data_IF_815223230008
#
_entry.id   IF_815223230008
#
_cell.length_a   1.000
_cell.length_b   1.000
_cell.length_c   1.000
_cell.angle_alpha   90.00
_cell.angle_beta   90.00
_cell.angle_gamma   90.00
#
_symmetry.space_group_name_H-M   'P 1'
#
loop_
_entity.id
_entity.type
_entity.pdbx_description
1 polymer ?
#
# COMPACT_ATOMS: atom_id res chain seq x y z
N UNK A 1 5.90 15.69 16.79
CA UNK A 1 4.39 14.67 15.96
C UNK A 1 4.19 13.94 16.83
N UNK A 2 2.99 13.37 16.90
CA UNK A 2 2.29 11.95 17.85
C UNK A 2 2.59 11.30 16.44
N UNK A 3 2.68 10.08 16.49
CA UNK A 3 2.16 8.80 15.76
C UNK A 3 1.53 8.07 16.36
N UNK A 4 0.58 7.52 15.37
CA UNK A 4 -0.30 6.24 15.91
C UNK A 4 -0.17 5.61 14.76
N UNK A 5 0.12 4.06 14.97
CA UNK A 5 0.36 3.06 14.06
C UNK A 5 -0.73 2.00 14.46
N UNK A 6 -2.28 1.39 13.86
CA UNK A 6 -2.43 0.21 14.11
C UNK A 6 -1.64 -1.25 14.04
N UNK A 7 -0.89 -1.48 15.24
CA UNK A 7 0.09 -2.12 15.25
C UNK A 7 -0.70 -3.70 14.93
N UNK A 8 -1.62 -3.47 15.78
CA UNK A 8 -2.51 -5.10 15.87
C UNK A 8 -2.59 -5.33 14.50
N UNK A 9 -3.61 -4.79 13.48
CA UNK A 9 -3.79 -4.83 12.18
C UNK A 9 -2.71 -5.25 11.28
N UNK A 10 -1.18 -4.29 11.50
CA UNK A 10 -0.23 -4.65 11.14
C UNK A 10 0.67 -5.86 11.06
N UNK A 11 0.60 -6.49 12.45
CA UNK A 11 1.26 -7.22 12.99
C UNK A 11 0.65 -8.76 12.06
N UNK A 12 -0.78 -8.51 12.36
CA UNK A 12 -1.52 -9.66 11.82
C UNK A 12 -1.84 -9.86 10.73
N UNK A 13 -1.56 -8.70 9.54
CA UNK A 13 -1.75 -8.94 8.43
C UNK A 13 -0.60 -9.38 7.68
N UNK A 14 0.47 -8.88 8.33
CA UNK A 14 1.68 -9.50 7.91
C UNK A 14 2.40 -10.85 8.28
N UNK A 15 1.96 -11.32 9.28
CA UNK A 15 1.98 -12.43 9.63
C UNK A 15 1.00 -13.58 8.66
N UNK A 16 -0.06 -12.92 7.90
CA UNK A 16 -0.59 -13.89 6.97
C UNK A 16 0.01 -13.66 5.72
N UNK A 17 0.52 -12.54 4.92
CA UNK A 17 1.23 -12.60 4.11
C UNK A 17 2.70 -13.62 4.14
N UNK A 18 3.18 -13.70 5.26
CA UNK A 18 4.27 -14.32 4.97
C UNK A 18 3.66 -16.21 5.45
N UNK A 19 2.43 -16.76 6.00
CA UNK A 19 1.50 -18.00 5.83
C UNK A 19 1.17 -18.05 4.64
N UNK A 20 0.51 -17.19 4.19
CA UNK A 20 -0.04 -17.03 2.38
C UNK A 20 1.30 -17.55 1.43
N UNK A 21 2.04 -16.95 1.71
CA UNK A 21 3.79 -16.91 1.02
C UNK A 21 4.32 -18.67 1.21
N UNK A 22 5.07 -19.17 2.19
CA UNK A 22 5.18 -20.48 2.48
C UNK A 22 4.12 -21.15 1.90
N UNK A 23 2.47 -21.33 2.12
CA UNK A 23 1.44 -22.44 1.81
C UNK A 23 1.18 -21.92 0.53
N UNK A 24 1.51 -21.10 -0.52
CA UNK A 24 1.47 -20.84 -1.23
C UNK A 24 2.76 -21.66 -2.40
N UNK A 25 3.62 -21.70 -2.00
CA UNK A 25 5.21 -21.92 -1.91
C UNK A 25 4.89 -23.57 -1.66
N UNK A 26 4.29 -24.13 -0.70
CA UNK A 26 4.16 -25.56 -0.71
C UNK A 26 3.10 -26.08 -1.55
N UNK A 27 2.21 -25.54 -2.21
CA UNK A 27 1.15 -25.95 -2.91
C UNK A 27 1.70 -26.05 -3.74
N UNK A 28 2.31 -24.78 -4.45
CA UNK A 28 3.11 -24.77 -5.68
C UNK A 28 4.04 -26.32 -5.94
N UNK A 29 5.27 -26.64 -4.96
CA UNK A 29 5.65 -27.68 -4.71
C UNK A 29 4.86 -29.17 -5.04
N UNK A 30 4.28 -28.92 -4.43
CA UNK A 30 2.99 -30.45 -4.86
C UNK A 30 2.22 -30.55 -5.60
N UNK A 31 1.58 -29.27 -6.54
CA UNK A 31 1.46 -29.64 -8.01
C UNK A 31 2.94 -29.95 -8.73
N UNK A 32 3.81 -29.31 -8.29
CA UNK A 32 5.12 -29.65 -9.44
C UNK A 32 5.59 -31.11 -9.11
N UNK A 33 5.22 -31.75 -8.07
CA UNK A 33 5.94 -33.02 -7.64
C UNK A 33 4.56 -33.89 -7.95
N UNK A 34 3.34 -33.67 -8.36
CA UNK A 34 2.20 -34.46 -8.12
C UNK A 34 2.43 -34.79 -10.36
N UNK A 35 2.60 -33.31 -10.61
CA UNK A 35 2.74 -33.63 -12.37
C UNK A 35 3.79 -34.12 -12.87
N UNK A 36 5.51 -34.86 -11.97
CA UNK A 36 6.48 -34.98 -12.08
C UNK A 36 6.45 -36.55 -11.59
N UNK A 37 5.28 -37.10 -10.92
CA UNK A 37 5.16 -38.03 -9.95
C UNK A 37 6.06 -39.53 -10.36
N UNK A 38 6.08 -39.32 -12.16
CA UNK A 38 6.49 -40.72 -12.99
C UNK A 38 8.55 -40.24 -12.26
N UNK A 39 8.85 -39.37 -12.67
CA UNK A 39 10.33 -39.28 -12.63
C UNK A 39 10.21 -39.34 -11.13
N UNK A 40 10.20 -38.57 -10.12
CA UNK A 40 10.49 -38.23 -8.97
C UNK A 40 9.69 -39.32 -7.69
N UNK A 41 8.84 -39.98 -8.08
CA UNK A 41 8.32 -41.52 -7.48
C UNK A 41 8.25 -42.23 -7.85
N UNK A 42 9.14 -43.26 -8.79
CA UNK A 42 9.11 -44.42 -9.49
C UNK A 42 8.48 -45.50 -9.22
N UNK A 43 8.54 -45.70 -7.96
CA UNK A 43 7.78 -46.73 -7.17
C UNK A 43 6.29 -46.53 -6.41
N UNK A 44 5.94 -45.55 -6.75
CA UNK A 44 4.35 -45.22 -6.61
C UNK A 44 3.42 -46.36 -7.40
N UNK A 45 2.39 -46.95 -6.88
CA UNK A 45 1.49 -47.74 -7.63
C UNK A 45 0.53 -47.15 -9.03
N UNK A 46 1.30 -47.96 -9.55
CA UNK A 46 0.45 -47.37 -11.21
C UNK A 46 -0.87 -47.38 -11.39
N UNK A 47 -1.81 -47.35 -10.04
CA UNK A 47 -3.33 -47.13 -9.92
C UNK A 47 -3.48 -45.92 -9.67
N UNK A 48 -2.39 -45.20 -8.59
CA UNK A 48 -2.44 -43.97 -8.43
C UNK A 48 -1.75 -42.73 -9.46
N UNK A 49 -0.92 -43.65 -10.53
CA UNK A 49 -0.64 -42.09 -11.52
C UNK A 49 -1.33 -41.67 -12.07
N UNK A 50 -2.54 -41.82 -12.50
CA UNK A 50 -3.49 -41.23 -13.61
C UNK A 50 -4.02 -39.92 -12.59
N UNK A 51 -3.99 -40.50 -11.49
CA UNK A 51 -4.64 -39.23 -10.24
C UNK A 51 -3.62 -38.26 -9.91
N UNK A 52 -2.12 -38.51 -10.10
CA UNK A 52 -1.31 -37.69 -9.47
C UNK A 52 -0.73 -37.00 -10.89
N UNK A 53 -0.80 -37.35 -12.04
CA UNK A 53 -0.68 -36.93 -13.24
C UNK A 53 -1.42 -35.92 -14.32
N UNK A 54 -2.99 -36.56 -13.72
CA UNK A 54 -4.11 -35.40 -14.41
C UNK A 54 -4.96 -34.50 -13.53
N UNK A 55 -5.32 -35.61 -12.06
CA UNK A 55 -6.37 -34.51 -11.36
C UNK A 55 -5.65 -33.83 -10.61
N UNK A 56 -4.42 -34.01 -10.18
CA UNK A 56 -3.55 -33.34 -8.90
C UNK A 56 -2.99 -32.31 -9.93
N UNK A 57 -2.71 -31.81 -11.20
CA UNK A 57 -2.36 -30.59 -11.78
C UNK A 57 -3.76 -29.64 -12.44
N UNK A 58 -4.29 -30.61 -12.43
CA UNK A 58 -5.91 -29.99 -12.78
C UNK A 58 -6.98 -28.98 -12.41
N UNK A 59 -6.09 -29.65 -10.97
CA UNK A 59 -7.66 -28.68 -9.20
C UNK A 59 -6.02 -27.93 -8.81
N UNK A 60 -4.97 -28.29 -8.28
CA UNK A 60 -4.25 -27.95 -7.70
C UNK A 60 -3.28 -26.70 -8.30
N UNK A 61 -3.04 -26.70 -9.47
CA UNK A 61 -2.40 -25.88 -10.50
C UNK A 61 -3.20 -24.40 -10.23
N UNK A 62 -4.67 -24.59 -10.67
CA UNK A 62 -5.22 -23.13 -10.35
C UNK A 62 -5.58 -22.96 -9.10
N UNK A 63 -5.04 -23.11 -8.17
CA UNK A 63 -5.38 -23.14 -6.70
C UNK A 63 -4.03 -22.45 -6.62
N UNK A 64 -2.96 -23.02 -6.56
CA UNK A 64 -1.85 -22.92 -5.98
C UNK A 64 -1.34 -21.43 -6.98
N UNK A 65 -1.97 -21.20 -8.30
CA UNK A 65 -1.86 -19.33 -8.97
C UNK A 65 -2.60 -19.06 -8.30
N UNK A 66 -3.93 -18.82 -7.99
CA UNK A 66 -4.63 -18.17 -7.25
C UNK A 66 -4.08 -17.86 -5.74
N UNK A 67 -3.70 -18.99 -5.02
CA UNK A 67 -2.75 -18.48 -3.69
C UNK A 67 -1.95 -17.84 -3.75
N UNK A 68 -0.82 -17.77 -4.87
CA UNK A 68 0.44 -17.19 -5.21
C UNK A 68 0.01 -15.58 -5.58
N UNK A 69 -1.16 -15.26 -6.44
CA UNK A 69 -1.57 -13.74 -6.57
C UNK A 69 -1.85 -13.40 -5.24
N UNK A 70 -2.60 -13.74 -4.52
CA UNK A 70 -2.98 -12.95 -3.45
C UNK A 70 -1.84 -13.06 -2.18
N UNK A 71 -1.09 -13.83 -2.39
CA UNK A 71 0.52 -14.14 -1.42
C UNK A 71 1.20 -12.73 -2.13
N UNK A 72 1.00 -12.78 -3.35
CA UNK A 72 2.60 -11.55 -3.85
C UNK A 72 1.48 -10.39 -3.57
N UNK A 73 0.14 -10.33 -3.50
CA UNK A 73 -0.24 -8.63 -2.90
C UNK A 73 0.11 -8.71 -1.80
N UNK A 74 -0.56 -9.62 -0.91
CA UNK A 74 -0.34 -8.96 0.52
C UNK A 74 1.26 -9.13 0.84
N UNK A 75 2.30 -9.62 0.58
CA UNK A 75 3.72 -9.62 0.55
C UNK A 75 4.19 -7.81 0.30
N UNK A 76 3.34 -7.58 -0.99
CA UNK A 76 3.89 -5.83 -1.15
C UNK A 76 3.26 -5.08 -0.35
N UNK A 77 2.34 -5.56 0.02
CA UNK A 77 1.32 -4.40 1.10
C UNK A 77 2.07 -4.51 2.30
N UNK A 78 2.36 -5.53 2.99
CA UNK A 78 2.58 -5.88 4.12
C UNK A 78 3.77 -5.95 4.92
N UNK A 79 4.73 -6.47 3.92
CA UNK A 79 5.91 -7.14 4.22
C UNK A 79 7.45 -6.39 3.59
N UNK A 80 7.09 -5.94 2.05
CA UNK A 80 7.85 -4.84 1.50
C UNK A 80 8.31 -4.00 2.22
N UNK A 81 9.98 -3.79 2.27
CA UNK A 81 10.65 -2.62 2.23
C UNK A 81 10.78 -1.53 1.29
N UNK A 82 10.96 -0.20 1.43
CA UNK A 82 10.73 0.36 2.34
C UNK A 82 9.24 0.49 3.07
N UNK A 83 9.43 0.88 4.31
CA UNK A 83 7.85 0.65 4.73
C UNK A 83 7.59 2.02 5.08
N UNK A 84 6.44 2.53 4.61
CA UNK A 84 5.25 3.69 4.79
C UNK A 84 5.50 3.92 6.23
N UNK A 85 5.07 3.20 6.92
CA UNK A 85 4.46 3.67 8.49
C UNK A 85 5.80 4.01 9.23
N UNK A 86 7.23 3.70 8.78
CA UNK A 86 8.54 4.37 9.23
C UNK A 86 8.65 5.03 8.17
N UNK A 87 8.93 5.05 7.30
CA UNK A 87 9.28 5.96 6.30
C UNK A 87 8.92 7.75 6.49
N UNK A 88 7.52 7.22 6.68
CA UNK A 88 6.63 8.62 6.25
C UNK A 88 6.93 9.70 7.70
N UNK A 89 7.01 9.11 8.55
CA UNK A 89 7.24 9.41 9.95
C UNK A 89 8.74 10.34 10.07
N UNK A 90 9.49 9.43 9.81
CA UNK A 90 11.08 10.04 9.73
C UNK A 90 11.35 10.82 8.85
N UNK A 91 10.54 10.72 7.75
CA UNK A 91 11.15 12.11 6.63
C UNK A 91 10.15 13.30 6.85
N UNK A 92 9.42 13.24 7.89
CA UNK A 92 8.03 14.19 8.47
C UNK A 92 8.73 14.94 9.75
N UNK A 93 10.16 14.70 10.15
CA UNK A 93 10.59 15.01 11.82
C UNK A 93 10.83 16.63 11.65
N UNK A 94 9.95 17.45 12.50
CA UNK A 94 10.44 18.54 12.19
C UNK A 94 9.62 19.43 11.22
N UNK A 95 8.56 19.00 11.12
CA UNK A 95 7.80 19.70 10.27
C UNK A 95 6.57 20.28 11.27
N UNK A 96 6.13 19.72 12.13
CA UNK A 96 5.12 20.57 13.39
C UNK A 96 5.17 19.68 14.75
N UNK A 97 5.13 20.02 16.40
CA UNK A 97 4.68 19.97 17.11
C UNK A 97 3.56 19.60 17.20
N UNK A 98 2.52 19.97 16.97
CA UNK A 98 1.15 20.11 16.68
C UNK A 98 0.09 19.02 15.67
N UNK A 99 1.34 18.04 15.34
CA UNK A 99 1.11 17.18 14.23
C UNK A 99 0.67 15.50 14.61
N UNK A 100 -0.22 15.39 13.82
CA UNK A 100 -0.48 13.81 14.47
C UNK A 100 -0.62 13.12 13.19
N UNK A 101 -0.02 11.55 13.13
CA UNK A 101 0.29 10.89 12.02
C UNK A 101 -0.69 9.63 12.18
N UNK A 102 -1.51 9.11 11.52
CA UNK A 102 -1.99 7.89 11.46
C UNK A 102 -1.76 6.98 10.06
N UNK A 103 -1.30 5.91 10.83
CA UNK A 103 -1.09 4.42 10.08
C UNK A 103 -1.88 3.32 10.09
N UNK A 104 -3.00 3.11 9.34
CA UNK A 104 -3.55 1.83 9.35
C UNK A 104 -4.75 1.99 10.13
N UNK A 105 -5.45 3.11 10.45
CA UNK A 105 -6.63 3.53 11.45
C UNK A 105 -7.52 3.63 10.27
N UNK A 106 -7.14 4.57 9.64
CA UNK A 106 -8.22 4.83 8.25
C UNK A 106 -8.05 4.21 6.32
N UNK A 107 -9.04 3.49 6.29
CA UNK A 107 -9.07 2.78 5.15
C UNK A 107 -10.28 3.72 4.02
N UNK A 108 -10.27 4.29 2.41
CA UNK A 108 -8.86 3.52 2.20
C UNK A 108 -7.52 4.17 2.52
N UNK A 109 -7.66 5.58 3.02
CA UNK A 109 -6.55 6.24 2.90
C UNK A 109 -5.26 5.39 3.27
N UNK A 110 -5.21 4.42 4.32
CA UNK A 110 -3.84 4.01 4.92
C UNK A 110 -3.16 4.84 5.86
N UNK A 111 -2.68 6.51 5.54
CA UNK A 111 -2.15 7.11 6.09
C UNK A 111 -2.86 8.74 6.28
N UNK A 112 -3.11 8.93 7.39
CA UNK A 112 -3.80 10.33 7.11
C UNK A 112 -3.18 11.18 8.31
N UNK A 113 -2.52 12.28 7.65
CA UNK A 113 -1.88 13.00 8.35
C UNK A 113 -2.49 14.57 8.84
N UNK A 114 -3.00 14.94 10.25
CA UNK A 114 -3.32 16.09 10.61
C UNK A 114 -2.29 16.94 11.13
N UNK A 115 -2.10 18.78 10.38
CA UNK A 115 -1.16 19.27 10.61
C UNK A 115 -2.08 20.71 10.49
N UNK A 116 -0.66 21.52 11.18
CA UNK A 116 -1.64 23.24 11.15
C UNK A 116 -1.50 23.49 9.29
N UNK A 117 -1.33 22.92 8.58
CA UNK A 117 -1.81 23.51 7.42
C UNK A 117 -2.58 22.63 6.56
N UNK A 118 -3.65 22.01 7.46
CA UNK A 118 -4.49 20.80 6.83
C UNK A 118 -4.78 19.80 7.08
N UNK A 119 -5.62 18.92 6.75
CA UNK A 119 -5.56 17.67 7.03
C UNK A 119 -5.19 16.56 5.44
N UNK A 120 -4.43 15.77 5.50
CA UNK A 120 -3.91 14.93 4.46
C UNK A 120 -4.19 13.74 4.11
N UNK A 121 -5.02 13.08 3.66
CA UNK A 121 -5.07 11.77 2.89
C UNK A 121 -3.65 10.81 1.93
N UNK A 122 -3.16 10.56 2.58
CA UNK A 122 -1.28 9.83 1.53
C UNK A 122 -1.81 8.33 1.56
N UNK A 123 -2.09 7.74 0.08
CA UNK A 123 -1.59 7.13 -0.40
C UNK A 123 -0.38 7.03 -0.78
N UNK A 124 0.71 5.38 -0.59
CA UNK A 124 1.74 5.14 -0.47
C UNK A 124 1.87 4.24 -1.80
N UNK A 125 2.97 4.58 -2.39
CA UNK A 125 3.28 3.48 -3.36
C UNK A 125 4.74 2.74 -3.28
N UNK A 126 4.91 1.76 -3.38
CA UNK A 126 6.53 1.08 -3.32
C UNK A 126 7.43 0.76 -4.52
N UNK A 127 6.77 1.50 -5.55
CA UNK A 127 7.40 0.99 -7.01
C UNK A 127 8.79 2.19 -6.84
N UNK A 128 9.30 1.41 -7.47
CA UNK A 128 10.90 1.65 -7.97
C UNK A 128 11.07 2.54 -8.72
N UNK A 129 10.50 1.78 -10.28
CA UNK A 129 10.66 2.52 -11.64
C UNK A 129 10.54 3.97 -11.82
N UNK A 130 10.43 4.16 -13.34
CA UNK A 130 10.09 5.52 -14.05
C UNK A 130 8.82 5.43 -14.19
N UNK A 131 8.19 6.72 -13.88
CA UNK A 131 6.36 6.75 -14.26
C UNK A 131 6.71 7.80 -14.61
N UNK A 132 5.40 8.54 -15.48
CA UNK A 132 5.32 9.68 -16.32
C UNK A 132 4.01 9.96 -15.87
N UNK A 133 3.46 11.16 -15.48
CA UNK A 133 2.09 11.66 -14.91
C UNK A 133 1.65 12.65 -15.51
N UNK A 134 0.66 12.39 -16.37
CA UNK A 134 0.14 13.85 -17.16
C UNK A 134 -0.96 14.07 -17.04
N UNK A 135 -1.33 14.78 -15.98
CA UNK A 135 -2.47 15.36 -15.42
C UNK A 135 -2.96 14.09 -14.11
N UNK A 136 -3.90 13.19 -15.11
CA UNK A 136 -4.58 11.95 -14.31
C UNK A 136 -3.74 10.67 -15.15
N UNK A 137 -3.08 10.66 -15.94
CA UNK A 137 -2.59 9.73 -16.98
C UNK A 137 -1.79 9.05 -16.23
N UNK A 138 -1.37 8.41 -15.82
CA UNK A 138 -0.09 6.96 -15.71
C UNK A 138 0.57 6.14 -16.21
N UNK A 139 1.48 6.29 -16.64
CA UNK A 139 2.39 5.45 -17.47
C UNK A 139 3.75 5.06 -16.99
N UNK A 140 4.15 4.00 -17.28
CA UNK A 140 5.36 3.33 -17.00
C UNK A 140 6.14 3.18 -18.65
N UNK A 141 7.27 3.19 -18.37
CA UNK A 141 8.20 3.25 -19.39
C UNK A 141 8.89 1.58 -19.95
N UNK A 142 7.80 0.65 -19.60
CA UNK A 142 8.18 -0.85 -20.08
C UNK A 142 8.06 -1.05 -21.45
N UNK A 143 9.19 -1.65 -21.78
CA UNK A 143 9.17 -2.83 -22.78
C UNK A 143 7.98 -3.77 -22.70
N UNK A 144 7.47 -4.10 -23.30
CA UNK A 144 6.35 -5.46 -23.54
C UNK A 144 6.72 -6.28 -22.74
N UNK A 145 7.96 -7.21 -22.85
CA UNK A 145 7.91 -8.30 -22.12
C UNK A 145 7.99 -7.56 -20.50
N UNK A 146 8.47 -6.61 -20.23
CA UNK A 146 8.79 -5.83 -18.54
C UNK A 146 7.24 -5.80 -17.71
N UNK A 147 5.73 -5.19 -19.18
CA UNK A 147 4.49 -5.17 -18.55
C UNK A 147 3.81 -6.67 -18.32
N UNK A 148 4.30 -7.77 -19.01
CA UNK A 148 3.80 -8.72 -18.44
C UNK A 148 4.40 -9.56 -17.33
N UNK A 149 5.51 -9.19 -17.04
CA UNK A 149 5.97 -9.95 -15.68
C UNK A 149 5.88 -8.68 -15.05
N UNK A 150 4.93 -7.58 -15.01
CA UNK A 150 4.44 -6.39 -13.98
C UNK A 150 3.13 -6.95 -13.45
N UNK A 151 2.26 -7.87 -14.50
CA UNK A 151 0.89 -8.54 -14.25
C UNK A 151 1.28 -9.61 -13.08
N UNK A 152 2.16 -10.40 -13.22
CA UNK A 152 2.62 -11.66 -12.23
C UNK A 152 2.80 -10.97 -11.12
N UNK A 153 3.71 -9.75 -11.37
CA UNK A 153 4.16 -9.60 -9.50
C UNK A 153 3.21 -8.35 -8.92
N UNK A 154 2.34 -8.55 -9.59
CA UNK A 154 1.34 -7.77 -8.75
C UNK A 154 1.66 -6.02 -8.49
N UNK A 155 2.75 -5.48 -9.08
CA UNK A 155 3.37 -4.42 -9.27
C UNK A 155 3.31 -3.07 -10.31
N UNK A 156 2.03 -3.02 -10.91
CA UNK A 156 0.81 -2.56 -12.09
C UNK A 156 0.65 -1.49 -10.74
N UNK A 157 0.79 0.04 -11.48
CA UNK A 157 0.91 1.05 -10.59
C UNK A 157 -0.72 1.41 -10.15
N UNK A 158 -1.85 0.96 -10.83
CA UNK A 158 -3.26 1.55 -11.05
C UNK A 158 -3.59 2.65 -11.31
N UNK A 159 -4.59 3.45 -10.73
CA UNK A 159 -4.80 4.47 -10.54
C UNK A 159 -4.46 5.08 -9.46
N UNK A 160 -3.25 6.01 -8.98
CA UNK A 160 -3.36 6.56 -7.85
C UNK A 160 -3.82 7.73 -7.52
N UNK A 161 -4.33 8.67 -8.73
CA UNK A 161 -4.61 9.72 -8.65
C UNK A 161 -6.38 9.63 -8.32
N UNK A 162 -6.39 8.43 -8.87
CA UNK A 162 -8.46 8.45 -8.10
C UNK A 162 -8.39 7.62 -7.05
N UNK A 163 -7.66 7.00 -6.04
CA UNK A 163 -7.55 6.23 -5.31
C UNK A 163 -7.15 6.93 -4.06
N UNK A 164 -6.26 8.16 -4.33
CA UNK A 164 -5.88 9.35 -3.31
C UNK A 164 -6.91 9.88 -3.26
N UNK A 165 -8.08 10.67 -4.22
CA UNK A 165 -9.45 11.43 -4.21
C UNK A 165 -10.16 10.67 -3.29
N UNK A 166 -10.61 9.15 -3.73
CA UNK A 166 -11.36 8.54 -2.80
C UNK A 166 -11.23 8.36 -1.40
N UNK A 167 -9.61 8.51 -1.43
CA UNK A 167 -9.49 8.44 0.26
C UNK A 167 -9.41 9.34 1.25
N UNK A 168 -9.03 10.59 0.03
CA UNK A 168 -9.58 11.79 0.66
C UNK A 168 -11.06 12.39 0.94
N UNK A 169 -11.53 11.77 0.05
CA UNK A 169 -13.39 11.74 0.35
C UNK A 169 -13.73 11.29 1.38
N UNK A 170 -13.52 10.05 2.00
CA UNK A 170 -13.64 9.16 2.78
C UNK A 170 -13.07 9.45 4.02
N UNK A 171 -12.24 10.39 4.04
CA UNK A 171 -11.84 11.47 5.23
C UNK A 171 -12.79 12.30 5.48
N UNK A 172 -12.90 12.80 4.30
CA UNK A 172 -14.08 14.58 4.25
C UNK A 172 -15.22 14.15 4.90
N UNK A 173 -15.88 12.57 4.70
CA UNK A 173 -17.04 12.12 5.03
C UNK A 173 -17.16 12.29 6.38
N UNK A 174 -16.12 11.37 7.11
CA UNK A 174 -15.63 10.95 8.69
C UNK A 174 -15.58 12.69 9.35
N UNK A 175 -15.04 13.62 8.76
CA UNK A 175 -14.86 15.25 9.14
C UNK A 175 -15.88 15.37 8.99
N UNK A 176 -16.45 15.73 8.45
CA UNK A 176 -17.89 16.61 7.76
C UNK A 176 -18.38 17.08 8.91
N UNK A 177 -19.01 16.44 9.93
CA UNK A 177 -19.58 16.25 11.25
C UNK A 177 -19.03 17.06 12.60
N UNK A 178 -17.55 17.38 12.01
CA UNK A 178 -16.74 17.64 13.68
C UNK A 178 -16.03 18.44 13.15
N UNK A 179 -16.01 19.07 11.90
CA UNK A 179 -14.88 20.06 11.30
C UNK A 179 -15.21 20.15 10.03
N UNK A 180 -16.49 20.85 9.62
CA UNK A 180 -17.11 21.42 8.26
C UNK A 180 -16.41 22.05 7.72
N UNK A 181 -15.37 22.90 8.08
CA UNK A 181 -14.91 23.94 7.42
C UNK A 181 -13.43 23.68 6.77
N UNK A 182 -13.34 22.47 7.32
CA UNK A 182 -11.98 21.55 6.77
C UNK A 182 -12.14 20.72 5.36
N UNK A 183 -10.87 21.07 4.74
CA UNK A 183 -10.54 20.31 3.48
C UNK A 183 -9.80 19.33 3.51
N UNK A 184 -10.08 18.06 3.12
CA UNK A 184 -8.50 17.34 3.20
C UNK A 184 -8.23 17.07 1.85
N UNK A 185 -6.93 17.14 2.01
CA UNK A 185 -6.34 16.88 0.63
C UNK A 185 -5.41 15.52 0.35
N UNK A 186 -5.83 15.01 -0.88
CA UNK A 186 -5.33 13.99 -1.41
C UNK A 186 -3.80 13.59 -1.61
N UNK A 187 -3.23 13.08 -1.32
CA UNK A 187 -1.49 12.97 -1.44
C UNK A 187 -1.23 12.06 -2.29
N UNK A 188 -0.55 11.62 -3.36
CA UNK A 188 0.20 10.54 -3.83
C UNK A 188 1.72 10.42 -3.29
N UNK A 189 2.10 9.50 -2.55
CA UNK A 189 3.62 9.22 -1.89
C UNK A 189 4.14 8.64 -2.41
N UNK A 190 5.60 8.42 -2.91
CA UNK A 190 6.27 7.15 -3.66
C UNK A 190 7.58 6.83 -2.24
N UNK A 191 7.32 5.64 -1.79
CA UNK A 191 8.43 5.30 -0.53
C UNK A 191 9.73 4.41 -0.70
N UNK A 192 9.50 4.50 -1.82
CA UNK A 192 11.18 3.60 -2.70
C UNK A 192 11.78 5.13 -3.49
N UNK A 193 13.51 5.04 -2.29
CA UNK A 193 13.98 6.05 -2.65
C UNK A 193 14.56 5.91 -4.53
N UNK A 194 14.21 5.15 -5.42
CA UNK A 194 14.90 4.57 -6.43
C UNK A 194 13.77 4.68 -7.88
N UNK A 195 12.88 5.31 -7.35
CA UNK A 195 11.64 5.61 -8.08
C UNK A 195 12.12 6.94 -9.01
N UNK A 196 11.42 6.96 -10.27
CA UNK A 196 12.06 8.42 -11.14
C UNK A 196 10.47 8.79 -11.90
N UNK A 197 10.42 10.05 -11.11
CA UNK A 197 8.99 10.76 -11.38
C UNK A 197 8.73 11.98 -12.73
N UNK A 198 8.60 11.59 -13.86
CA UNK A 198 8.12 12.37 -14.55
C UNK A 198 6.80 13.14 -14.67
N UNK A 199 6.57 14.64 -14.17
CA UNK A 199 5.23 15.33 -13.68
C UNK A 199 4.95 16.49 -14.27
N UNK A 200 3.72 16.36 -15.74
CA UNK A 200 3.29 17.07 -16.40
C UNK A 200 2.07 17.75 -15.67
N UNK A 201 1.71 18.35 -15.06
CA UNK A 201 0.84 19.09 -14.31
C UNK A 201 -0.51 18.10 -13.45
N UNK A 202 0.31 17.18 -12.43
CA UNK A 202 -0.75 16.08 -11.89
C UNK A 202 -1.89 16.81 -11.47
N UNK A 203 -3.51 16.67 -11.41
CA UNK A 203 -4.45 17.34 -10.48
C UNK A 203 -3.71 16.64 -9.19
N UNK A 204 -3.56 15.35 -8.61
CA UNK A 204 -3.01 15.43 -7.12
C UNK A 204 -1.34 15.36 -6.97
N UNK A 205 -1.19 16.30 -6.10
CA UNK A 205 0.25 16.31 -5.70
C UNK A 205 1.04 14.64 -5.93
N UNK A 206 1.94 14.59 -6.36
CA UNK A 206 2.71 13.15 -6.51
C UNK A 206 4.22 13.94 -5.87
N UNK A 207 4.48 12.93 -4.44
CA UNK A 207 5.51 13.30 -4.03
C UNK A 207 6.53 12.35 -4.16
N UNK A 208 7.84 12.29 -3.40
CA UNK A 208 8.66 11.71 -2.56
C UNK A 208 8.51 11.60 -1.29
N UNK A 209 8.98 10.63 -0.47
CA UNK A 209 8.97 10.39 0.49
C UNK A 209 10.30 10.82 1.83
N UNK A 210 11.14 10.85 0.89
CA UNK A 210 12.84 11.30 0.99
C UNK A 210 12.75 12.64 0.91
N UNK A 211 13.16 13.22 2.44
CA UNK A 211 13.52 14.81 2.19
C UNK A 211 14.49 15.37 1.29
N UNK A 212 15.51 14.48 0.81
CA UNK A 212 16.93 14.89 0.19
C UNK A 212 16.41 14.74 -1.48
N UNK A 213 15.23 13.97 -2.17
CA UNK A 213 14.09 14.32 -3.18
C UNK A 213 13.42 15.34 -3.20
N UNK A 214 13.20 16.12 -4.55
CA UNK A 214 12.13 16.76 -5.16
C UNK A 214 11.40 16.21 -6.40
N UNK A 215 10.17 16.53 -5.98
CA UNK A 215 9.15 17.50 -5.42
C UNK A 215 9.35 16.23 -3.90
N UNK A 216 9.50 16.66 -2.66
CA UNK A 216 9.13 15.87 -1.36
C UNK A 216 8.10 16.02 -0.74
N UNK A 217 7.45 15.64 0.10
CA UNK A 217 6.55 15.69 0.96
C UNK A 217 6.90 16.72 1.86
N UNK A 218 7.78 17.08 2.65
CA UNK A 218 8.16 17.98 4.01
C UNK A 218 7.95 19.16 3.60
N UNK A 219 8.63 19.31 2.40
CA UNK A 219 8.89 20.82 1.75
C UNK A 219 7.57 21.64 1.28
N UNK A 220 7.04 20.35 0.27
CA UNK A 220 5.74 20.62 0.01
C UNK A 220 4.78 21.41 1.05
N UNK A 221 4.38 19.92 2.08
CA UNK A 221 3.58 20.58 3.06
C UNK A 221 3.84 21.75 4.05
N UNK A 222 5.48 22.30 3.79
CA UNK A 222 5.86 23.70 4.73
C UNK A 222 5.62 24.99 3.82
N UNK A 223 5.50 24.61 2.27
CA UNK A 223 5.60 25.56 1.49
C UNK A 223 3.76 25.73 1.42
N UNK A 224 2.92 25.60 2.13
CA UNK A 224 1.69 25.04 2.05
C UNK A 224 1.05 26.71 3.32
N UNK A 225 0.15 27.24 2.95
CA UNK A 225 -0.28 28.52 3.99
C UNK A 225 -0.83 27.64 4.96
N UNK A 226 -0.71 28.58 6.50
CA UNK A 226 -1.34 27.77 7.16
C UNK A 226 -3.20 27.54 7.11
N UNK A 227 -3.93 26.34 7.38
CA UNK A 227 -5.30 26.12 7.26
C UNK A 227 -5.81 25.83 8.90
N UNK A 228 -6.99 25.77 8.77
CA UNK A 228 -7.94 26.03 10.01
C UNK A 228 -7.19 24.27 10.29
N UNK A 229 -6.83 24.60 11.74
CA UNK A 229 -6.05 23.29 12.68
C UNK A 229 -7.09 22.97 13.56
N UNK A 230 -7.14 21.45 13.28
CA UNK A 230 -8.42 21.08 13.95
C UNK A 230 -7.93 21.44 15.50
N UNK A 231 -8.83 21.34 16.31
CA UNK A 231 -8.86 22.04 17.87
C UNK A 231 -8.42 20.21 18.32
N UNK A 232 -7.71 20.07 19.66
CA UNK A 232 -7.55 18.80 20.55
C UNK A 232 -9.09 18.30 20.44
N UNK A 233 -10.14 18.68 20.77
CA UNK A 233 -11.34 18.17 20.77
C UNK A 233 -11.77 17.53 19.63
N UNK A 234 -11.74 18.32 18.22
CA UNK A 234 -12.25 17.56 17.04
C UNK A 234 -11.18 16.79 16.64
N UNK A 235 -10.06 16.36 17.20
CA UNK A 235 -8.86 15.17 16.95
C UNK A 235 -9.39 14.04 17.53
N UNK A 236 -10.08 14.28 18.66
CA UNK A 236 -10.30 13.37 19.88
C UNK A 236 -11.67 12.80 19.46
N UNK A 237 -12.69 13.55 18.97
CA UNK A 237 -14.20 13.09 18.24
C UNK A 237 -13.17 12.58 16.90
N UNK A 238 -12.66 13.14 16.13
CA UNK A 238 -12.62 11.84 15.17
C UNK A 238 -11.90 10.62 14.78
N UNK A 239 -10.94 10.67 16.20
CA UNK A 239 -10.43 9.47 16.92
C UNK A 239 -11.45 8.22 17.62
N UNK A 240 -12.30 9.00 18.33
CA UNK A 240 -13.17 7.94 18.65
C UNK A 240 -14.94 7.74 17.79
N UNK A 241 -14.77 8.21 16.62
CA UNK A 241 -15.65 8.01 15.61
C UNK A 241 -15.07 7.13 14.68
N UNK A 242 -13.50 7.13 14.55
CA UNK A 242 -13.28 5.92 13.84
C UNK A 242 -12.30 4.59 14.36
N UNK A 243 -12.42 5.12 16.05
CA UNK A 243 -12.69 3.20 16.34
C UNK A 243 -11.04 3.62 17.13
N UNK A 244 -10.63 4.73 17.16
CA UNK A 244 -8.89 4.88 17.77
C UNK A 244 -9.29 4.83 19.00
N UNK A 245 -8.99 3.82 20.36
CA UNK A 245 -9.22 4.19 21.65
C UNK A 245 -7.73 4.39 22.08
N UNK A 246 -7.94 6.46 21.91
CA UNK A 246 -6.40 6.49 22.52
C UNK A 246 -6.79 6.72 24.27
N UNK A 247 -5.96 5.52 24.75
CA UNK A 247 -5.58 5.83 26.06
C UNK A 247 -5.13 6.90 26.60
N UNK A 248 -5.91 7.35 27.47
CA UNK A 248 -5.70 8.86 27.95
C UNK A 248 -4.60 8.55 28.95
#
# INVERSE_FOLDING_TARGET
MRVQTNMALLKRNRTLAQIAFFASLGLLAIGFIGTNARLILPTVDANLMPILELVVPAVILPIAFISTLFSVRMTNLWVRAPRPEAVLPENLKGLSTQSVFYSYHHFPARHVLICPHGVFAIITRFHFRAYRVDGDQWSTQQAALGRVFSVFRMDNIGNPTLEAVNAAAQIQAALATIAPGVIVQPLVVFVDPRVTLTLNNPTVPVLYAQSKRQPNLKDYLKALPKSTMLTPEQINAFEHATGITTTA
#
